data_IF_423601167251
#
_entry.id   IF_423601167251
#
_cell.length_a   1.000
_cell.length_b   1.000
_cell.length_c   1.000
_cell.angle_alpha   90.00
_cell.angle_beta   90.00
_cell.angle_gamma   90.00
#
_symmetry.space_group_name_H-M   'P 1'
#
loop_
_entity.id
_entity.type
_entity.pdbx_description
1 polymer ?
#
# COMPACT_ATOMS: atom_id res chain seq x y z
N UNK A 1 33.92 -9.28 16.93
CA UNK A 1 33.38 -7.87 16.55
C UNK A 1 33.51 -7.94 15.43
N UNK A 2 34.83 -8.61 14.66
CA UNK A 2 35.47 -7.88 13.34
C UNK A 2 34.45 -8.83 12.07
N UNK A 3 33.39 -9.63 11.96
CA UNK A 3 32.97 -10.56 11.18
C UNK A 3 31.42 -9.71 11.24
N UNK A 4 31.22 -9.37 12.12
CA UNK A 4 29.69 -8.00 12.05
C UNK A 4 30.05 -6.64 11.17
N UNK A 5 31.08 -6.07 11.62
CA UNK A 5 31.36 -4.75 10.85
C UNK A 5 32.01 -5.22 9.50
N UNK A 6 32.55 -6.37 9.13
CA UNK A 6 32.74 -6.60 7.61
C UNK A 6 31.08 -6.78 7.15
N UNK A 7 30.19 -7.71 7.60
CA UNK A 7 28.97 -7.93 7.17
C UNK A 7 28.61 -6.70 6.72
N UNK A 8 28.53 -5.66 7.64
CA UNK A 8 27.49 -4.50 7.64
C UNK A 8 28.37 -3.43 6.70
N UNK A 9 29.81 -3.49 6.57
CA UNK A 9 30.28 -2.56 5.48
C UNK A 9 30.05 -3.54 4.31
N UNK A 10 29.93 -4.78 3.83
CA UNK A 10 29.42 -5.33 2.64
C UNK A 10 28.50 -5.07 2.26
N UNK A 11 27.11 -4.90 3.40
CA UNK A 11 26.17 -4.90 2.94
C UNK A 11 25.34 -3.14 3.24
N UNK A 12 26.36 -2.25 3.18
CA UNK A 12 26.11 -0.60 3.62
C UNK A 12 24.55 -0.55 3.11
N UNK A 13 25.25 -0.63 1.58
CA UNK A 13 23.74 0.10 0.97
C UNK A 13 22.83 -0.19 0.90
N UNK A 14 22.45 -1.44 1.32
CA UNK A 14 21.02 -2.31 1.77
C UNK A 14 20.48 -1.68 3.02
N UNK A 15 21.23 -1.33 3.99
CA UNK A 15 21.04 -0.92 5.27
C UNK A 15 20.84 0.70 5.03
N UNK A 16 21.26 1.36 4.36
CA UNK A 16 20.79 2.45 4.15
C UNK A 16 19.48 3.01 3.55
N UNK A 17 18.87 1.92 2.76
CA UNK A 17 18.00 1.79 1.70
C UNK A 17 16.65 1.49 2.98
N UNK A 18 16.99 0.52 3.37
CA UNK A 18 15.98 0.07 4.74
C UNK A 18 15.26 0.82 5.36
N UNK A 19 16.83 1.87 5.98
CA UNK A 19 16.76 3.37 6.99
C UNK A 19 15.69 4.08 6.62
N UNK A 20 16.06 4.44 5.35
CA UNK A 20 16.12 5.41 4.94
C UNK A 20 14.13 5.60 4.58
N UNK A 21 13.89 4.50 4.44
CA UNK A 21 12.26 4.07 4.02
C UNK A 21 11.62 4.10 5.24
N UNK A 22 12.27 3.58 6.13
CA UNK A 22 11.90 3.98 7.58
C UNK A 22 11.59 4.90 8.13
N UNK A 23 12.90 5.50 7.77
CA UNK A 23 12.60 6.62 8.23
C UNK A 23 11.46 7.93 7.80
N UNK A 24 11.41 7.68 6.06
CA UNK A 24 10.34 8.57 5.31
C UNK A 24 9.09 8.07 5.59
N UNK A 25 8.86 6.81 5.81
CA UNK A 25 7.25 6.35 6.64
C UNK A 25 7.08 7.28 7.62
N UNK A 26 8.26 7.05 9.13
CA UNK A 26 7.89 8.07 10.58
C UNK A 26 7.47 9.42 10.10
N UNK A 27 8.42 9.81 9.06
CA UNK A 27 8.52 11.32 8.65
C UNK A 27 7.24 11.71 8.25
N UNK A 28 6.55 10.82 7.04
CA UNK A 28 5.17 11.28 6.53
C UNK A 28 4.14 10.62 7.85
N UNK A 29 3.94 9.39 8.49
CA UNK A 29 2.98 9.33 9.75
C UNK A 29 2.98 10.67 10.83
N UNK A 30 4.41 11.34 10.90
CA UNK A 30 4.38 12.25 11.60
C UNK A 30 3.80 13.76 11.03
N UNK A 31 3.75 14.03 10.15
CA UNK A 31 3.39 15.17 9.27
C UNK A 31 1.96 14.75 9.45
N UNK A 32 1.55 13.88 9.30
CA UNK A 32 -0.32 13.48 9.05
C UNK A 32 -0.92 13.57 10.22
N UNK A 33 0.16 13.37 11.15
CA UNK A 33 -0.75 12.61 12.70
C UNK A 33 -0.31 14.44 13.41
N UNK A 34 0.19 15.27 12.47
CA UNK A 34 0.22 16.84 12.95
C UNK A 34 -0.84 17.69 12.31
N UNK A 35 -1.66 16.76 11.48
CA UNK A 35 -2.71 17.14 11.00
C UNK A 35 -4.21 17.06 11.31
N UNK A 36 -4.25 17.86 12.53
CA UNK A 36 -5.57 17.39 13.28
C UNK A 36 -6.59 18.39 12.50
N UNK A 37 -8.18 17.85 12.68
CA UNK A 37 -9.13 18.47 12.37
C UNK A 37 -10.25 18.37 13.60
N UNK A 38 -10.60 19.42 14.41
CA UNK A 38 -11.17 19.72 15.57
C UNK A 38 -12.48 19.42 15.28
N UNK A 39 -13.06 17.87 15.00
CA UNK A 39 -14.71 18.20 14.66
C UNK A 39 -15.65 18.91 15.54
N UNK A 40 -16.56 19.13 14.99
CA UNK A 40 -17.81 20.06 15.29
C UNK A 40 -18.33 19.01 16.81
N UNK A 41 -18.20 17.83 16.96
CA UNK A 41 -18.55 16.57 18.02
C UNK A 41 -17.60 16.36 18.69
N UNK A 42 -16.89 17.53 18.60
CA UNK A 42 -15.92 17.41 20.08
C UNK A 42 -14.67 16.09 19.94
N UNK A 43 -14.34 15.66 19.04
CA UNK A 43 -13.31 14.47 18.91
C UNK A 43 -11.99 14.72 18.29
N UNK A 44 -10.84 14.08 18.68
CA UNK A 44 -9.97 14.88 17.45
C UNK A 44 -9.64 13.70 16.70
N UNK A 45 -10.24 14.24 15.66
CA UNK A 45 -9.67 13.35 14.23
C UNK A 45 -8.57 14.09 13.41
N UNK A 46 -7.93 12.84 12.22
CA UNK A 46 -6.94 13.56 11.50
C UNK A 46 -7.19 14.08 10.60
N UNK A 47 -7.14 15.14 10.11
CA UNK A 47 -7.54 15.12 8.46
C UNK A 47 -7.23 14.50 7.64
N UNK A 48 -8.14 14.15 6.77
CA UNK A 48 -7.54 13.60 5.44
C UNK A 48 -7.07 13.88 4.63
N UNK A 49 -6.95 15.16 4.17
CA UNK A 49 -6.54 15.88 3.31
C UNK A 49 -5.08 16.54 3.82
N UNK A 50 -4.51 16.09 2.79
CA UNK A 50 -2.99 16.53 3.12
C UNK A 50 -2.80 18.51 3.12
N UNK A 51 -3.22 18.43 1.35
CA UNK A 51 -2.92 19.45 1.22
C UNK A 51 -3.63 19.81 -0.16
N UNK A 52 -3.81 21.26 -0.27
CA UNK A 52 -4.61 21.38 -1.51
C UNK A 52 -4.03 22.76 -2.22
N UNK A 53 -3.65 22.74 -3.81
CA UNK A 53 -2.68 23.58 -4.46
C UNK A 53 -3.57 23.55 -5.43
N UNK A 54 -4.01 25.11 -5.97
CA UNK A 54 -4.72 25.61 -7.35
C UNK A 54 -6.20 25.04 -7.13
N UNK A 55 -6.85 24.46 -6.10
CA UNK A 55 -8.20 23.87 -5.89
C UNK A 55 -8.29 22.74 -6.30
N UNK A 56 -7.06 21.74 -6.13
CA UNK A 56 -6.76 20.59 -6.58
C UNK A 56 -6.90 20.10 -5.07
N UNK A 57 -7.81 19.33 -4.22
CA UNK A 57 -7.41 18.80 -3.12
C UNK A 57 -6.26 17.07 -3.39
N UNK A 58 -5.57 17.05 -2.37
CA UNK A 58 -4.92 16.03 -2.00
C UNK A 58 -4.84 15.56 -1.01
N UNK A 59 -5.40 13.79 -0.62
CA UNK A 59 -5.51 13.54 0.42
C UNK A 59 -3.95 12.48 0.57
N UNK A 60 -3.88 12.06 2.24
CA UNK A 60 -3.19 11.34 2.47
C UNK A 60 -3.17 10.07 2.41
N UNK A 61 -4.45 9.49 1.94
CA UNK A 61 -4.37 8.23 1.12
C UNK A 61 -3.27 8.06 0.16
N UNK A 62 -3.60 9.12 -1.14
CA UNK A 62 -2.73 8.82 -2.10
C UNK A 62 -1.54 9.30 -2.05
N UNK A 63 -0.69 9.96 -0.97
CA UNK A 63 0.35 10.04 -0.33
C UNK A 63 1.30 8.54 -0.23
N UNK A 64 0.39 7.84 0.95
CA UNK A 64 0.76 6.40 1.34
C UNK A 64 0.38 5.97 -0.05
N UNK A 65 -0.34 5.98 -0.50
CA UNK A 65 -0.43 4.69 -1.97
C UNK A 65 0.96 4.91 -2.62
N UNK A 66 1.10 6.09 -3.06
CA UNK A 66 2.26 6.42 -3.78
C UNK A 66 3.72 6.20 -3.32
N UNK A 67 4.01 5.97 -2.11
CA UNK A 67 4.98 5.83 -1.24
C UNK A 67 5.12 4.49 -1.18
N UNK A 68 4.18 3.89 -1.01
CA UNK A 68 3.91 1.85 -0.86
C UNK A 68 4.33 1.17 -2.69
N UNK A 69 3.79 2.02 -3.96
CA UNK A 69 4.46 1.90 -5.07
C UNK A 69 5.91 1.94 -5.05
N UNK A 70 6.30 3.58 -4.58
CA UNK A 70 8.01 3.73 -4.90
C UNK A 70 8.77 2.71 -3.56
N UNK A 71 8.33 2.04 -2.43
CA UNK A 71 8.63 1.08 -1.70
C UNK A 71 9.00 -0.26 -2.36
N UNK A 72 7.66 -0.46 -3.14
CA UNK A 72 7.59 -1.57 -3.93
C UNK A 72 8.62 -2.31 -4.64
N UNK A 73 8.79 -1.16 -5.88
CA UNK A 73 9.63 -0.55 -6.49
C UNK A 73 11.16 -0.88 -6.19
N UNK A 74 11.55 -0.03 -5.15
CA UNK A 74 12.85 0.01 -4.35
C UNK A 74 12.93 -1.25 -4.55
N UNK A 75 12.38 -2.36 -3.37
CA UNK A 75 12.16 -3.57 -3.04
C UNK A 75 12.67 -4.70 -4.23
N UNK A 76 11.70 -4.27 -5.39
CA UNK A 76 11.77 -5.64 -7.00
C UNK A 76 13.37 -4.82 -6.92
N UNK A 77 13.88 -3.39 -7.48
CA UNK A 77 14.96 -3.98 -7.87
C UNK A 77 16.20 -4.06 -6.83
N UNK A 78 16.25 -4.25 -5.83
CA UNK A 78 17.13 -4.66 -4.89
C UNK A 78 16.98 -6.33 -4.77
N UNK A 79 16.02 -6.51 -5.05
CA UNK A 79 15.91 -8.42 -5.30
C UNK A 79 16.09 -8.85 -6.53
N UNK A 80 15.72 -7.85 -7.22
CA UNK A 80 16.05 -8.19 -9.11
C UNK A 80 17.52 -8.08 -9.04
N UNK A 81 18.48 -7.86 -8.72
CA UNK A 81 19.53 -7.41 -9.05
C UNK A 81 20.67 -9.06 -8.16
N UNK A 82 19.79 -9.20 -7.05
CA UNK A 82 20.27 -10.76 -6.76
C UNK A 82 19.61 -12.19 -7.58
N UNK A 83 18.27 -11.93 -8.58
CA UNK A 83 17.66 -12.61 -9.56
C UNK A 83 18.94 -12.35 -10.77
N UNK A 84 19.49 -11.45 -11.15
CA UNK A 84 20.03 -10.92 -12.37
C UNK A 84 18.46 -10.37 -13.34
N UNK A 85 17.73 -10.13 -12.46
CA UNK A 85 17.16 -9.37 -13.92
C UNK A 85 17.34 -8.00 -13.92
N UNK A 86 16.75 -7.12 -15.15
CA UNK A 86 17.56 -5.54 -15.42
C UNK A 86 16.27 -4.85 -14.82
N UNK A 87 17.17 -3.71 -14.15
CA UNK A 87 16.30 -2.83 -13.59
C UNK A 87 15.30 -1.92 -14.17
N UNK A 88 15.65 -2.03 -15.25
CA UNK A 88 14.91 -1.31 -16.25
C UNK A 88 13.60 -1.79 -16.82
N UNK A 89 14.05 -2.92 -16.55
CA UNK A 89 12.29 -4.39 -17.30
C UNK A 89 11.52 -3.91 -15.65
N UNK A 90 12.03 -3.11 -14.78
CA UNK A 90 11.15 -3.22 -13.31
C UNK A 90 10.30 -1.70 -13.38
N UNK A 91 11.35 -0.59 -14.32
CA UNK A 91 10.81 0.60 -14.32
C UNK A 91 10.10 0.71 -15.48
N UNK A 92 10.23 0.01 -16.62
CA UNK A 92 9.76 0.11 -17.84
C UNK A 92 7.99 -0.57 -17.19
N UNK A 93 7.98 -1.93 -16.47
CA UNK A 93 6.96 -2.19 -16.19
C UNK A 93 6.04 -1.83 -14.71
N UNK A 94 6.76 -0.78 -14.17
CA UNK A 94 5.78 -0.22 -13.16
C UNK A 94 5.21 1.07 -13.92
N UNK A 95 6.25 1.64 -14.85
CA UNK A 95 5.34 3.30 -15.70
C UNK A 95 4.29 2.92 -16.65
N UNK A 96 4.25 0.98 -16.84
CA UNK A 96 3.01 1.10 -17.71
C UNK A 96 1.97 0.33 -16.74
N UNK A 97 1.95 -0.33 -15.77
CA UNK A 97 1.29 -1.27 -14.93
C UNK A 97 0.45 -0.81 -14.09
N UNK A 98 1.19 0.64 -13.78
CA UNK A 98 0.27 1.66 -12.87
C UNK A 98 -0.77 2.04 -13.91
N UNK A 99 -0.84 3.05 -14.89
CA UNK A 99 -1.38 3.51 -15.27
C UNK A 99 -2.36 2.69 -15.82
N UNK A 100 -2.07 1.63 -16.16
CA UNK A 100 -3.02 0.27 -16.72
C UNK A 100 -4.08 0.21 -15.79
N UNK A 101 -3.43 -0.20 -14.37
CA UNK A 101 -4.24 -0.58 -13.06
C UNK A 101 -5.51 0.68 -13.14
N UNK A 102 -5.21 1.58 -13.05
CA UNK A 102 -5.81 2.67 -12.96
C UNK A 102 -7.46 3.04 -13.84
N UNK A 103 -6.65 2.58 -15.29
CA UNK A 103 -7.57 2.84 -16.15
C UNK A 103 -8.33 1.15 -16.05
N UNK A 104 -7.83 0.11 -15.87
CA UNK A 104 -8.92 -0.87 -15.34
C UNK A 104 -9.25 -1.29 -14.05
N UNK A 105 -9.27 0.05 -13.20
CA UNK A 105 -10.00 0.07 -12.02
C UNK A 105 -11.26 0.92 -12.28
N UNK A 106 -10.91 1.86 -12.93
CA UNK A 106 -12.35 2.72 -13.45
C UNK A 106 -13.03 2.03 -14.33
N UNK A 107 -12.39 1.50 -15.65
CA UNK A 107 -13.06 0.55 -16.52
C UNK A 107 -14.03 -0.78 -15.55
N UNK A 108 -13.40 -0.96 -14.76
CA UNK A 108 -14.34 -2.30 -13.98
C UNK A 108 -15.75 -1.68 -13.43
N UNK A 109 -14.94 -0.26 -12.19
CA UNK A 109 -16.25 0.01 -12.20
C UNK A 109 -17.55 0.90 -12.73
N UNK A 110 -16.90 1.16 -13.75
CA UNK A 110 -18.41 1.69 -14.79
C UNK A 110 -19.21 0.33 -15.13
N UNK A 111 -18.35 -0.83 -15.33
CA UNK A 111 -18.76 -2.18 -16.59
C UNK A 111 -19.81 -2.53 -14.93
N UNK A 112 -19.77 -2.63 -13.69
CA UNK A 112 -20.41 -3.13 -12.98
C UNK A 112 -21.17 -2.14 -12.18
N UNK A 113 -21.25 -0.78 -12.36
CA UNK A 113 -22.07 0.19 -11.65
C UNK A 113 -23.16 -0.12 -11.53
N UNK A 114 -24.00 -0.34 -10.45
CA UNK A 114 -25.12 -0.84 -10.09
C UNK A 114 -26.76 0.44 -10.43
N UNK A 115 -25.42 1.63 -10.23
CA UNK A 115 -26.61 2.98 -10.37
C UNK A 115 -26.04 3.43 -11.97
N UNK A 116 -25.68 3.46 -12.36
CA UNK A 116 -24.81 3.43 -14.10
C UNK A 116 -25.43 4.27 -14.96
N UNK A 117 -26.12 5.75 -14.29
CA UNK A 117 -26.96 6.67 -15.25
C UNK A 117 -25.88 7.57 -15.36
N UNK A 118 -24.90 7.14 -16.61
CA UNK A 118 -24.15 8.19 -16.84
C UNK A 118 -24.06 9.23 -17.97
N UNK A 119 -24.52 10.58 -17.46
CA UNK A 119 -24.77 11.64 -18.11
C UNK A 119 -23.40 12.10 -19.50
N UNK A 120 -22.85 11.65 -19.37
CA UNK A 120 -21.73 11.76 -20.62
C UNK A 120 -20.72 10.80 -20.57
N UNK A 121 -20.20 11.08 -21.61
CA UNK A 121 -18.83 10.02 -21.88
C UNK A 121 -17.58 10.37 -21.17
N UNK A 122 -17.71 11.89 -21.51
CA UNK A 122 -16.55 12.14 -20.27
C UNK A 122 -16.49 11.39 -18.56
N UNK A 123 -18.07 11.54 -17.95
CA UNK A 123 -18.32 10.89 -16.66
C UNK A 123 -17.15 9.36 -16.97
N UNK A 124 -17.57 8.73 -17.66
CA UNK A 124 -16.91 7.44 -17.98
C UNK A 124 -15.09 7.32 -17.38
N UNK A 125 -14.70 8.40 -18.21
CA UNK A 125 -13.59 8.69 -18.00
C UNK A 125 -12.86 9.44 -16.67
N UNK A 126 -13.94 9.80 -15.85
CA UNK A 126 -13.61 10.80 -14.65
C UNK A 126 -12.91 9.99 -13.10
N UNK A 127 -12.01 10.13 -13.53
CA UNK A 127 -10.80 8.97 -11.90
C UNK A 127 -11.12 9.96 -11.31
N UNK A 128 -11.42 11.15 -10.85
CA UNK A 128 -11.26 12.22 -9.90
C UNK A 128 -12.80 12.13 -9.13
N UNK A 129 -13.74 11.55 -9.74
CA UNK A 129 -15.12 12.01 -9.37
C UNK A 129 -15.51 10.69 -8.01
N UNK A 130 -14.47 10.38 -7.62
CA UNK A 130 -14.03 8.55 -7.29
C UNK A 130 -14.71 7.69 -8.36
N UNK A 131 -15.21 6.63 -7.50
CA UNK A 131 -15.33 4.84 -8.59
C UNK A 131 -14.66 4.43 -8.63
N UNK A 132 -13.47 3.61 -8.22
CA UNK A 132 -12.39 2.78 -9.00
C UNK A 132 -12.40 1.30 -8.13
N UNK A 133 -12.86 0.61 -9.07
CA UNK A 133 -13.06 -0.85 -8.60
C UNK A 133 -11.38 -1.41 -8.44
N UNK A 134 -10.93 -1.95 -6.92
CA UNK A 134 -9.77 -2.98 -7.01
C UNK A 134 -9.33 -3.79 -7.97
N UNK A 135 -10.73 -4.63 -8.30
CA UNK A 135 -10.88 -5.42 -9.37
C UNK A 135 -10.56 -5.33 -10.55
N UNK A 136 -10.38 -4.38 -11.16
CA UNK A 136 -10.27 -4.16 -12.43
C UNK A 136 -9.08 -4.03 -12.50
N UNK A 137 -8.58 -3.10 -11.33
CA UNK A 137 -6.88 -2.95 -11.20
C UNK A 137 -5.61 -4.23 -11.29
N UNK A 138 -6.47 -5.15 -10.66
CA UNK A 138 -5.32 -6.47 -10.32
C UNK A 138 -6.18 -7.66 -11.66
N UNK A 139 -7.05 -7.54 -12.45
CA UNK A 139 -7.31 -7.60 -13.43
C UNK A 139 -6.74 -7.52 -14.97
N UNK A 140 -5.94 -6.00 -14.93
CA UNK A 140 -5.73 -5.76 -15.79
C UNK A 140 -4.10 -5.73 -15.34
N UNK A 141 -3.96 -5.67 -14.14
CA UNK A 141 -2.50 -5.39 -14.29
C UNK A 141 -1.70 -7.01 -14.12
N UNK A 142 -2.46 -8.19 -14.05
CA UNK A 142 -2.33 -9.76 -14.19
C UNK A 142 -1.96 -9.94 -15.64
N UNK A 143 -2.78 -9.69 -16.47
CA UNK A 143 -3.08 -9.66 -17.82
C UNK A 143 -1.75 -8.93 -18.13
N UNK A 144 -1.25 -7.46 -18.15
CA UNK A 144 -0.21 -6.66 -18.65
C UNK A 144 1.12 -7.39 -17.60
N UNK A 145 1.20 -8.22 -16.76
CA UNK A 145 2.63 -8.80 -16.29
C UNK A 145 2.70 -10.38 -17.36
N UNK A 146 1.75 -10.76 -17.55
CA UNK A 146 1.88 -11.82 -18.54
C UNK A 146 2.26 -11.73 -19.95
N UNK A 147 1.85 -10.41 -20.41
CA UNK A 147 2.22 -9.83 -21.50
C UNK A 147 3.79 -9.71 -21.91
N UNK A 148 3.48 -8.33 -20.59
CA UNK A 148 5.27 -8.06 -20.61
C UNK A 148 6.44 -9.06 -20.41
N UNK A 149 6.27 -9.83 -19.59
CA UNK A 149 7.40 -10.63 -19.64
C UNK A 149 7.30 -11.56 -20.23
N UNK A 150 6.79 -12.27 -20.59
CA UNK A 150 6.59 -12.62 -22.02
C UNK A 150 7.31 -12.10 -23.01
N UNK A 151 7.14 -10.93 -23.30
CA UNK A 151 7.66 -9.86 -24.12
C UNK A 151 9.07 -9.76 -23.92
N UNK A 152 9.50 -9.52 -22.72
CA UNK A 152 10.83 -9.19 -22.70
C UNK A 152 11.41 -10.63 -21.95
N UNK A 153 10.95 -11.94 -22.10
CA UNK A 153 11.62 -13.36 -21.90
C UNK A 153 12.03 -13.55 -20.84
N UNK A 154 11.16 -13.02 -19.90
CA UNK A 154 11.46 -13.39 -18.35
C UNK A 154 10.39 -14.18 -17.62
N UNK A 155 10.44 -15.25 -16.84
CA UNK A 155 9.39 -15.98 -16.17
C UNK A 155 8.61 -15.17 -15.79
N UNK A 156 6.91 -15.27 -15.85
CA UNK A 156 6.45 -14.67 -15.18
C UNK A 156 6.47 -15.49 -13.46
N UNK A 157 6.12 -16.47 -13.46
CA UNK A 157 6.94 -17.01 -11.95
C UNK A 157 7.94 -16.41 -11.20
N UNK A 158 9.09 -16.24 -11.76
CA UNK A 158 9.76 -15.48 -11.28
C UNK A 158 9.85 -13.99 -11.13
N UNK A 159 8.79 -13.14 -12.06
CA UNK A 159 8.96 -11.85 -12.02
C UNK A 159 7.84 -11.35 -10.80
N UNK A 160 6.88 -12.30 -10.75
CA UNK A 160 5.57 -12.60 -9.80
C UNK A 160 6.22 -12.85 -8.44
N UNK A 161 7.29 -13.85 -8.05
CA UNK A 161 7.82 -13.82 -7.07
C UNK A 161 9.02 -12.56 -6.42
N UNK A 162 9.16 -12.16 -7.38
CA UNK A 162 10.50 -10.64 -7.38
C UNK A 162 9.34 -9.68 -6.82
N UNK A 163 8.29 -9.16 -7.18
CA UNK A 163 7.45 -8.41 -6.79
C UNK A 163 6.28 -8.58 -5.52
N UNK A 164 6.25 -9.46 -4.88
CA UNK A 164 5.18 -9.99 -4.17
C UNK A 164 6.04 -9.55 -2.71
N UNK A 165 7.28 -9.71 -2.38
CA UNK A 165 7.87 -8.88 -0.78
C UNK A 165 7.51 -7.12 -1.01
N UNK A 166 7.28 -6.83 -2.28
CA UNK A 166 7.05 -5.29 -2.48
C UNK A 166 5.49 -4.84 -2.40
N UNK A 167 4.71 -5.75 -2.90
CA UNK A 167 3.07 -5.97 -2.91
C UNK A 167 2.87 -5.74 -1.36
N UNK A 168 3.25 -6.67 -0.81
CA UNK A 168 3.33 -6.95 1.07
C UNK A 168 3.35 -5.81 1.70
N UNK A 169 4.72 -4.61 1.20
CA UNK A 169 5.29 -3.44 1.70
C UNK A 169 3.60 -2.22 1.28
N UNK A 170 3.69 -2.47 -0.03
CA UNK A 170 2.77 -1.17 -0.54
C UNK A 170 1.51 -1.83 0.00
N UNK A 171 0.84 -2.87 0.54
CA UNK A 171 -0.38 -2.99 0.78
C UNK A 171 -0.15 -2.90 2.69
N UNK A 172 0.60 -2.47 3.55
CA UNK A 172 1.34 -1.76 4.78
C UNK A 172 0.76 -0.63 4.47
N UNK A 173 1.54 -0.03 3.87
CA UNK A 173 1.54 1.22 3.67
C UNK A 173 0.44 1.65 3.14
N UNK A 174 -0.37 1.26 2.59
CA UNK A 174 -1.87 1.67 1.70
C UNK A 174 -2.49 1.57 2.78
N UNK A 175 -2.39 0.74 3.82
CA UNK A 175 -3.46 0.35 4.91
C UNK A 175 -3.33 1.57 6.17
N UNK A 176 -1.98 2.42 5.95
CA UNK A 176 -2.04 3.44 6.82
C UNK A 176 -2.66 4.48 5.89
N UNK A 177 -2.99 4.47 4.52
CA UNK A 177 -3.63 5.25 3.99
C UNK A 177 -5.02 5.54 4.39
N UNK A 178 -5.30 4.40 4.60
CA UNK A 178 -7.00 3.92 4.53
C UNK A 178 -6.83 4.68 6.17
N UNK A 179 -6.16 4.35 7.47
CA UNK A 179 -6.88 4.89 8.63
C UNK A 179 -6.29 6.11 8.71
N UNK A 180 -6.10 7.04 8.47
CA UNK A 180 -6.43 8.46 7.43
C UNK A 180 -7.15 9.17 6.98
N UNK A 181 -7.88 8.34 5.87
CA UNK A 181 -9.19 8.35 4.94
C UNK A 181 -10.22 7.68 6.14
N UNK A 182 -9.76 6.84 7.37
CA UNK A 182 -11.11 6.53 8.07
C UNK A 182 -11.81 5.53 7.41
N UNK A 183 -11.25 4.80 6.52
CA UNK A 183 -12.40 3.94 5.52
C UNK A 183 -11.58 2.15 6.05
N UNK A 184 -12.10 1.52 5.33
CA UNK A 184 -11.98 -0.28 5.45
C UNK A 184 -11.57 -0.76 6.99
N UNK A 185 -11.85 -0.26 8.28
CA UNK A 185 -11.79 -0.53 9.66
C UNK A 185 -13.08 -1.94 9.69
N UNK A 186 -12.69 -2.03 11.02
CA UNK A 186 -13.61 -3.69 11.47
C UNK A 186 -14.38 -3.14 12.16
N UNK A 187 -15.18 -4.41 12.65
CA UNK A 187 -16.43 -4.22 13.70
C UNK A 187 -16.35 -3.34 14.70
N UNK A 188 -17.35 -2.59 15.30
CA UNK A 188 -17.58 -1.63 16.44
C UNK A 188 -16.94 -2.74 17.62
N UNK A 189 -16.17 -1.73 18.81
CA UNK A 189 -15.29 -2.06 19.49
C UNK A 189 -15.30 -0.95 20.63
N UNK A 190 -14.73 -1.12 21.72
CA UNK A 190 -14.77 -0.18 22.30
C UNK A 190 -13.36 0.73 23.12
N UNK A 191 -13.28 2.04 23.10
CA UNK A 191 -11.96 2.51 23.95
C UNK A 191 -11.33 1.43 24.85
N UNK A 192 -11.83 1.33 25.85
CA UNK A 192 -10.81 -0.01 26.59
C UNK A 192 -10.39 -1.26 26.10
N UNK A 193 -11.14 -1.36 25.19
CA UNK A 193 -10.28 -2.57 24.67
C UNK A 193 -9.05 -1.98 23.78
N UNK A 194 -9.39 -1.19 22.63
CA UNK A 194 -8.07 -0.53 22.16
C UNK A 194 -6.87 0.07 22.88
N UNK A 195 -7.50 0.63 24.01
CA UNK A 195 -6.18 0.95 25.63
C UNK A 195 -5.93 0.07 26.03
N UNK A 196 -6.63 -0.71 26.82
CA UNK A 196 -6.09 -1.61 27.93
C UNK A 196 -5.99 -3.06 27.33
N UNK A 197 -6.71 -3.83 26.38
CA UNK A 197 -6.32 -4.70 25.84
C UNK A 197 -5.01 -5.21 24.73
N UNK A 198 -5.33 -4.06 23.74
CA UNK A 198 -4.32 -3.84 22.25
C UNK A 198 -3.34 -2.82 22.60
N UNK A 199 -3.26 -2.52 24.29
CA UNK A 199 -2.10 -1.17 24.19
C UNK A 199 -1.48 -0.35 23.59
N UNK A 200 -2.89 0.25 22.46
CA UNK A 200 -2.74 0.89 21.32
C UNK A 200 -2.21 2.77 21.63
N UNK A 201 -0.80 3.36 21.64
CA UNK A 201 -0.98 5.01 21.27
C UNK A 201 -2.21 5.54 21.07
N UNK A 202 -2.15 6.95 21.92
CA UNK A 202 -3.14 7.66 22.03
C UNK A 202 -3.49 7.76 20.22
N UNK A 203 -2.43 8.41 19.62
CA UNK A 203 -3.03 9.08 18.12
C UNK A 203 -3.39 8.01 17.43
N UNK A 204 -3.26 6.67 17.49
CA UNK A 204 -4.65 5.70 17.02
C UNK A 204 -5.56 5.55 17.38
N UNK A 205 -5.58 5.37 18.72
CA UNK A 205 -6.98 5.13 19.11
C UNK A 205 -7.53 6.40 19.47
N UNK A 206 -7.45 7.55 19.10
CA UNK A 206 -8.44 8.59 18.73
C UNK A 206 -8.88 8.07 17.68
N UNK A 207 -8.17 8.19 16.46
CA UNK A 207 -8.38 8.26 15.33
C UNK A 207 -9.12 6.74 15.08
N UNK A 208 -9.56 5.76 15.66
CA UNK A 208 -10.15 4.75 15.42
C UNK A 208 -11.66 5.45 15.77
N UNK A 209 -11.61 6.65 16.29
CA UNK A 209 -13.31 7.30 17.10
C UNK A 209 -13.97 7.94 15.63
N UNK A 210 -15.21 7.56 15.15
CA UNK A 210 -15.47 7.97 13.96
C UNK A 210 -16.99 7.65 13.29
N UNK A 211 -17.36 8.74 12.56
CA UNK A 211 -18.88 7.84 12.47
C UNK A 211 -18.38 7.25 10.43
N UNK A 212 -18.96 6.03 10.69
CA UNK A 212 -18.88 4.84 9.79
C UNK A 212 -20.16 4.62 9.03
N UNK A 213 -20.55 5.15 7.39
CA UNK A 213 -21.64 4.98 6.85
C UNK A 213 -22.15 4.23 6.53
N UNK A 214 -21.35 3.04 6.66
CA UNK A 214 -21.28 1.63 5.75
C UNK A 214 -22.60 0.93 7.08
N UNK A 215 -22.41 1.53 8.53
CA UNK A 215 -23.32 0.81 9.44
C UNK A 215 -23.88 1.78 9.92
N UNK A 216 -23.70 3.08 9.90
CA UNK A 216 -24.17 4.27 10.30
C UNK A 216 -24.28 4.59 11.69
N UNK A 217 -23.21 4.33 11.90
CA UNK A 217 -22.75 4.65 13.47
C UNK A 217 -21.78 5.56 13.98
N UNK A 218 -21.80 6.19 14.94
CA UNK A 218 -20.80 6.65 15.71
C UNK A 218 -20.21 5.68 16.73
N UNK A 219 -18.77 5.37 16.77
CA UNK A 219 -18.03 4.84 17.85
C UNK A 219 -16.72 4.68 17.70
N UNK A 220 -16.19 3.14 18.39
CA UNK A 220 -14.95 3.02 18.42
C UNK A 220 -14.98 2.50 17.40
N UNK A 221 -13.74 1.28 16.25
CA UNK A 221 -13.76 0.38 15.45
C UNK A 221 -12.11 -0.55 15.48
N UNK A 222 -12.60 -1.55 15.31
CA UNK A 222 -11.27 -2.58 14.89
C UNK A 222 -10.12 -2.09 14.06
N UNK A 223 -8.65 -1.52 14.60
CA UNK A 223 -8.20 -1.19 13.56
C UNK A 223 -7.23 -1.97 12.70
N UNK A 224 -8.10 -2.99 11.72
CA UNK A 224 -7.96 -3.78 10.56
C UNK A 224 -6.57 -3.40 10.13
N UNK A 225 -6.57 -2.00 9.43
CA UNK A 225 -5.23 -1.77 9.21
C UNK A 225 -3.64 -2.00 9.73
N UNK A 226 -3.94 -2.25 11.29
CA UNK A 226 -2.67 -2.60 11.77
C UNK A 226 -2.77 -3.91 11.83
N UNK A 227 -3.77 -4.51 12.01
CA UNK A 227 -4.00 -6.31 11.87
C UNK A 227 -3.55 -7.15 10.69
N UNK A 228 -3.94 -6.00 9.73
CA UNK A 228 -3.63 -6.71 8.35
C UNK A 228 -1.92 -6.28 7.94
N UNK A 229 -1.65 -4.68 8.68
CA UNK A 229 -0.18 -4.37 8.76
C UNK A 229 0.97 -5.31 9.23
N UNK A 230 0.25 -6.08 10.15
CA UNK A 230 1.36 -6.90 10.80
C UNK A 230 1.42 -8.42 9.59
N UNK A 231 0.43 -8.84 9.48
CA UNK A 231 0.28 -9.60 8.49
C UNK A 231 0.77 -9.73 7.38
N UNK A 232 0.88 -8.86 6.76
CA UNK A 232 1.78 -8.54 5.37
C UNK A 232 2.89 -8.27 5.50
N UNK A 233 3.55 -7.66 7.13
CA UNK A 233 4.68 -7.84 7.60
C UNK A 233 5.51 -8.87 7.97
N UNK A 234 4.29 -9.56 8.12
CA UNK A 234 5.16 -11.25 8.50
C UNK A 234 5.39 -11.63 7.19
N UNK A 235 4.53 -11.85 6.58
CA UNK A 235 4.50 -12.64 5.11
C UNK A 235 5.66 -11.71 4.37
N UNK A 236 6.08 -10.88 4.19
CA UNK A 236 7.01 -10.47 3.24
C UNK A 236 8.80 -10.46 3.99
N UNK A 237 8.63 -10.24 5.04
CA UNK A 237 9.54 -10.50 6.14
C UNK A 237 9.77 -12.42 5.50
N UNK A 238 8.72 -13.15 5.96
CA UNK A 238 8.96 -14.44 5.86
C UNK A 238 9.21 -14.93 4.16
N UNK A 239 8.47 -14.17 3.19
CA UNK A 239 9.18 -14.03 1.84
C UNK A 239 10.83 -13.79 1.74
N UNK A 240 11.60 -12.83 2.24
CA UNK A 240 12.32 -12.37 2.08
C UNK A 240 13.52 -13.46 2.78
N UNK A 241 13.49 -14.20 3.79
CA UNK A 241 14.42 -15.21 4.90
C UNK A 241 13.94 -16.29 4.00
N UNK A 242 13.27 -16.99 3.39
CA UNK A 242 13.07 -18.32 3.15
C UNK A 242 13.66 -18.10 1.65
N UNK A 243 13.96 -16.75 0.46
CA UNK A 243 14.46 -16.09 -0.74
C UNK A 243 16.15 -16.77 -0.43
N UNK A 244 16.60 -16.17 1.19
CA UNK A 244 18.33 -16.44 1.04
C UNK A 244 18.29 -18.35 0.96
N UNK A 245 17.69 -18.84 1.58
CA UNK A 245 17.95 -20.16 1.99
C UNK A 245 18.04 -20.79 0.63
N UNK A 246 19.11 -21.81 0.48
CA UNK A 246 19.83 -23.05 -0.57
C UNK A 246 18.29 -23.48 -0.65
N UNK A 247 17.90 -23.77 -1.94
CA UNK A 247 17.38 -24.95 -2.40
C UNK A 247 15.77 -24.32 -2.82
N UNK A 248 15.49 -23.12 -2.41
CA UNK A 248 13.85 -22.99 -3.16
C UNK A 248 14.13 -22.18 -4.96
N UNK A 249 13.73 -22.61 -6.16
CA UNK A 249 13.24 -22.70 -7.00
C UNK A 249 12.50 -21.20 -7.42
N UNK A 250 12.55 -20.75 -8.28
CA UNK A 250 12.10 -19.55 -9.10
C UNK A 250 10.41 -20.24 -9.26
N UNK A 251 9.25 -19.33 -8.94
CA UNK A 251 8.07 -19.97 -8.31
C UNK A 251 7.61 -19.76 -7.10
N UNK A 252 8.40 -20.59 -6.11
CA UNK A 252 8.25 -21.59 -5.11
C UNK A 252 7.50 -20.42 -3.87
N UNK A 253 7.60 -19.10 -3.83
CA UNK A 253 7.19 -18.47 -2.94
C UNK A 253 5.32 -18.35 -3.81
N UNK A 254 5.13 -18.24 -4.83
CA UNK A 254 3.86 -17.85 -5.16
C UNK A 254 2.71 -19.11 -5.94
N UNK A 255 3.88 -20.10 -6.29
CA UNK A 255 3.20 -21.29 -6.66
C UNK A 255 4.38 -22.29 -6.84
#
# INVERSE_FOLDING_TARGET
>A
MNNIVNHIKENKRKYIIASSMVLWFILIVLIAVNKTKVSHTGYQSYDSVAFSVFGVTIAWYAIFILTGIVFGAIMAMEEGDLLGINRDHIYDGLLIAVPLAIVGARLYYVLFDPNGAYNSIGEVFAIRDGGLAIHGAVIVTIVFLIVFTHYKKISIWKFLDLLAPGFLIGQIIGRWGNFFNQEANGIETTRAFLRNTLSLPKFIVDNMYFYDSNVSTLGYFHPTFLYEGLWNLLGSTLMLVLRRRKGLKSGDLIG
#
